data_IF_189600070657
#
_entry.id   IF_189600070657
#
_cell.length_a   1.000
_cell.length_b   1.000
_cell.length_c   1.000
_cell.angle_alpha   90.00
_cell.angle_beta   90.00
_cell.angle_gamma   90.00
#
_symmetry.space_group_name_H-M   'P 1'
#
loop_
_entity.id
_entity.type
_entity.pdbx_description
1 polymer ?
#
# COMPACT_ATOMS: atom_id res chain seq x y z
N UNK A 1 -14.20 -15.70 -7.97
CA UNK A 1 -13.40 -15.54 -6.83
C UNK A 1 -14.49 -15.55 -5.95
N UNK A 2 -14.60 -16.51 -4.78
CA UNK A 2 -15.51 -16.49 -4.23
C UNK A 2 -15.24 -16.05 -2.55
N UNK A 3 -16.12 -15.33 -1.99
CA UNK A 3 -15.46 -14.57 -0.37
C UNK A 3 -16.26 -15.52 0.43
N UNK A 4 -16.34 -15.69 1.72
CA UNK A 4 -16.56 -16.55 2.77
C UNK A 4 -17.91 -15.42 3.25
N UNK A 5 -17.52 -14.22 3.02
CA UNK A 5 -18.43 -13.12 3.63
C UNK A 5 -18.72 -12.09 2.85
N UNK A 6 -19.09 -11.17 2.97
CA UNK A 6 -19.39 -9.44 2.31
C UNK A 6 -18.53 -8.63 2.93
N UNK A 7 -17.63 -8.95 3.72
CA UNK A 7 -16.96 -8.10 4.96
C UNK A 7 -15.60 -8.11 3.69
N UNK A 8 -15.24 -6.92 3.80
CA UNK A 8 -14.39 -6.19 2.83
C UNK A 8 -13.38 -5.58 3.51
N UNK A 9 -12.28 -5.35 4.04
CA UNK A 9 -11.44 -4.34 4.25
C UNK A 9 -11.09 -3.31 3.44
N UNK A 10 -11.34 -2.11 3.56
CA UNK A 10 -11.15 -1.01 1.98
C UNK A 10 -9.71 -1.15 2.15
N UNK A 11 -9.00 -0.42 1.07
CA UNK A 11 -7.52 0.21 1.83
C UNK A 11 -7.32 1.35 2.14
N UNK A 12 -6.49 1.41 2.95
CA UNK A 12 -6.11 2.18 4.15
C UNK A 12 -4.79 2.51 4.31
N UNK A 13 -3.90 3.51 3.98
CA UNK A 13 -2.61 3.73 4.74
C UNK A 13 -2.35 3.46 5.71
N UNK A 14 -1.65 2.71 6.20
CA UNK A 14 -1.13 2.11 7.57
C UNK A 14 -0.05 2.72 7.92
N UNK A 15 1.04 2.98 7.65
CA UNK A 15 2.13 3.70 7.35
C UNK A 15 3.05 2.42 8.40
N UNK A 16 2.79 0.96 8.02
CA UNK A 16 3.82 0.07 8.64
C UNK A 16 4.83 -0.82 7.73
N UNK A 17 4.84 -0.30 5.84
CA UNK A 17 6.13 -0.23 5.82
C UNK A 17 7.17 -0.39 5.88
N UNK A 18 8.04 -0.34 5.32
CA UNK A 18 9.55 -0.17 5.97
C UNK A 18 10.09 1.15 4.89
N UNK A 19 11.04 1.81 4.97
CA UNK A 19 11.46 3.22 4.57
C UNK A 19 11.52 3.27 2.65
N UNK A 20 12.06 1.70 2.39
CA UNK A 20 12.36 1.36 1.43
C UNK A 20 10.99 0.86 0.58
N UNK A 21 9.62 0.66 1.22
CA UNK A 21 8.48 -0.24 0.46
C UNK A 21 8.33 -1.46 1.02
N UNK A 22 9.41 -1.87 1.62
CA UNK A 22 9.16 -3.32 1.63
C UNK A 22 8.09 -3.83 3.09
N UNK A 23 6.72 -4.43 2.58
CA UNK A 23 6.46 -5.25 3.51
C UNK A 23 6.66 -5.54 4.87
N UNK A 24 6.66 -5.12 6.04
CA UNK A 24 7.45 -5.27 7.44
C UNK A 24 6.43 -6.44 8.01
N UNK A 25 6.89 -6.80 9.23
CA UNK A 25 6.09 -7.95 9.98
C UNK A 25 5.07 -7.33 10.46
N UNK A 26 5.14 -6.07 10.89
CA UNK A 26 4.27 -4.96 11.46
C UNK A 26 3.02 -4.99 10.56
N UNK A 27 3.28 -4.84 9.27
CA UNK A 27 2.35 -4.49 8.37
C UNK A 27 1.80 -5.96 7.93
N UNK A 28 2.31 -6.98 7.55
CA UNK A 28 2.01 -8.67 7.49
C UNK A 28 0.58 -9.07 8.35
N UNK A 29 1.30 -8.25 10.25
CA UNK A 29 0.47 -9.14 11.30
C UNK A 29 -0.87 -7.92 10.92
N UNK A 30 -0.53 -6.91 10.96
CA UNK A 30 -1.50 -5.60 10.75
C UNK A 30 -3.08 -6.40 9.72
N UNK A 31 -2.51 -7.18 8.71
CA UNK A 31 -3.67 -7.87 7.60
C UNK A 31 -4.18 -9.19 8.49
N UNK A 32 -2.93 -9.49 8.69
CA UNK A 32 -3.30 -11.21 9.42
C UNK A 32 -4.08 -11.10 10.45
N UNK A 33 -4.12 -10.39 11.07
CA UNK A 33 -5.20 -10.50 12.63
C UNK A 33 -6.78 -9.68 11.91
N UNK A 34 -6.58 -9.08 10.70
CA UNK A 34 -8.39 -8.75 10.00
C UNK A 34 -8.51 -10.43 9.64
N UNK A 35 -7.43 -10.98 8.40
CA UNK A 35 -8.68 -12.03 8.44
C UNK A 35 -8.34 -13.25 9.01
N UNK A 36 -7.77 -13.23 10.62
CA UNK A 36 -8.32 -14.43 11.45
C UNK A 36 -9.90 -13.99 12.17
N UNK A 37 -10.11 -12.35 12.25
CA UNK A 37 -10.96 -12.01 12.84
C UNK A 37 -12.75 -11.93 11.66
N UNK A 38 -11.52 -12.71 10.62
CA UNK A 38 -13.20 -13.19 9.81
C UNK A 38 -13.18 -12.27 8.37
N UNK A 39 -13.08 -11.32 8.03
CA UNK A 39 -12.82 -10.43 7.18
C UNK A 39 -11.97 -11.48 6.20
N UNK A 40 -13.62 -10.99 5.28
CA UNK A 40 -13.60 -12.08 3.57
C UNK A 40 -12.34 -11.88 2.38
N UNK A 41 -11.90 -10.64 2.52
CA UNK A 41 -11.05 -9.79 2.18
C UNK A 41 -10.56 -8.74 2.65
N UNK A 42 -8.90 -8.79 2.29
CA UNK A 42 -8.59 -7.43 2.57
C UNK A 42 -8.07 -6.53 0.83
N UNK A 43 -7.88 -5.27 1.70
CA UNK A 43 -7.35 -4.93 -0.07
C UNK A 43 -6.03 -4.01 1.02
N UNK A 44 -5.10 -3.95 0.35
CA UNK A 44 -3.73 -3.66 1.27
C UNK A 44 -3.88 -2.43 0.81
N UNK A 45 -3.27 -1.71 1.50
CA UNK A 45 -3.16 -0.07 1.25
C UNK A 45 -2.66 0.44 -0.33
N UNK A 46 -2.77 2.39 -0.33
CA UNK A 46 -2.19 2.64 -1.68
C UNK A 46 -0.28 1.90 -1.81
N UNK A 47 -0.29 1.36 -3.06
CA UNK A 47 0.83 0.31 -3.40
C UNK A 47 1.69 1.09 -4.01
N UNK A 48 2.77 2.40 -3.99
CA UNK A 48 3.02 3.11 -5.38
C UNK A 48 3.57 1.53 -6.41
N UNK A 49 3.88 1.69 -7.46
CA UNK A 49 4.09 0.95 -8.65
C UNK A 49 5.62 1.61 -9.55
N UNK A 50 5.66 2.92 -8.91
CA UNK A 50 7.16 3.70 -9.26
C UNK A 50 7.44 4.44 -7.66
N UNK A 51 8.88 4.52 -7.76
CA UNK A 51 9.39 5.62 -6.75
C UNK A 51 8.98 6.58 -6.85
N UNK A 52 8.72 7.52 -7.50
CA UNK A 52 7.94 8.77 -8.19
C UNK A 52 6.55 9.08 -7.76
N UNK A 53 5.81 7.82 -8.14
CA UNK A 53 4.75 7.49 -7.49
C UNK A 53 4.40 7.63 -5.48
N UNK A 54 5.46 7.31 -4.78
CA UNK A 54 5.67 7.49 -2.92
C UNK A 54 4.98 8.62 -3.13
N UNK A 55 3.92 8.64 -2.58
CA UNK A 55 2.81 9.40 -1.54
C UNK A 55 3.11 9.95 0.18
N UNK A 56 3.58 8.78 0.68
CA UNK A 56 3.49 8.38 2.14
C UNK A 56 4.99 8.22 2.49
N UNK A 57 5.60 8.36 3.84
CA UNK A 57 6.74 8.24 4.58
C UNK A 57 7.25 7.08 4.75
N UNK A 58 5.98 5.95 5.13
CA UNK A 58 6.57 4.72 4.95
C UNK A 58 5.59 3.89 4.54
N UNK A 59 5.49 4.43 2.71
CA UNK A 59 4.29 3.36 2.16
C UNK A 59 4.65 2.58 1.88
N UNK A 60 4.08 1.42 1.41
CA UNK A 60 4.44 0.09 1.32
C UNK A 60 4.58 0.58 -1.03
N UNK A 61 5.37 -0.48 -1.16
CA UNK A 61 5.89 -0.61 -2.77
C UNK A 61 5.65 -2.06 -3.12
N UNK A 62 5.33 -1.49 -4.48
CA UNK A 62 5.69 -2.96 -5.18
C UNK A 62 6.35 -2.85 -6.99
N UNK A 63 7.20 -1.73 -6.66
CA UNK A 63 7.91 -1.13 -8.32
C UNK A 63 9.17 -2.01 -8.68
N UNK A 64 9.92 -2.72 -7.93
CA UNK A 64 10.87 -3.58 -7.48
C UNK A 64 10.96 -5.00 -6.94
N UNK A 65 11.88 -6.02 -7.53
CA UNK A 65 11.68 -7.59 -7.45
C UNK A 65 11.73 -7.64 -5.85
N UNK A 66 12.84 -7.17 -5.19
CA UNK A 66 13.32 -7.38 -3.41
C UNK A 66 12.14 -7.32 -3.12
N UNK A 67 11.13 -6.23 -3.21
CA UNK A 67 9.94 -6.63 -2.32
C UNK A 67 9.11 -7.91 -2.94
N UNK A 68 9.02 -8.65 -3.46
CA UNK A 68 8.29 -9.46 -3.93
C UNK A 68 8.60 -10.48 -2.52
N UNK A 69 9.44 -10.83 -2.32
CA UNK A 69 9.70 -11.86 -0.91
C UNK A 69 8.76 -10.79 0.65
N UNK A 70 8.54 -10.00 0.57
CA UNK A 70 7.88 -9.21 1.69
C UNK A 70 6.04 -9.44 1.43
N UNK A 71 5.81 -9.25 0.11
CA UNK A 71 4.59 -9.14 -0.41
C UNK A 71 3.99 -10.70 -0.39
N UNK A 72 4.45 -11.46 -0.39
CA UNK A 72 4.55 -13.14 -0.75
C UNK A 72 4.26 -13.36 0.59
N UNK A 73 5.05 -13.22 1.60
CA UNK A 73 5.18 -13.22 3.07
C UNK A 73 3.74 -12.61 3.23
N UNK A 74 3.02 -11.86 3.52
CA UNK A 74 1.47 -11.19 3.73
C UNK A 74 0.44 -11.66 2.47
N UNK A 75 0.63 -12.40 1.75
CA UNK A 75 -0.49 -12.87 1.07
C UNK A 75 -0.52 -14.21 1.89
N UNK A 76 0.74 -14.80 1.87
CA UNK A 76 0.05 -16.02 2.52
C UNK A 76 -0.24 -16.18 4.17
N UNK A 77 -0.33 -15.02 4.77
CA UNK A 77 -0.83 -14.49 6.34
C UNK A 77 -1.91 -14.87 6.19
N UNK A 78 -2.73 -13.83 5.67
CA UNK A 78 -3.85 -14.06 4.58
C UNK A 78 -4.84 -15.08 4.12
N UNK A 79 -3.94 -15.78 3.48
CA UNK A 79 -4.44 -17.01 2.50
C UNK A 79 -4.62 -17.96 3.94
N UNK A 80 -3.32 -18.37 4.99
CA UNK A 80 -3.53 -19.05 5.86
C UNK A 80 -4.94 -19.11 7.06
N UNK A 81 -5.73 -18.11 6.89
CA UNK A 81 -6.74 -17.74 7.48
C UNK A 81 -8.38 -17.65 6.78
N UNK A 82 -8.04 -18.41 5.19
CA UNK A 82 -8.58 -18.14 4.35
C UNK A 82 -9.73 -17.01 3.81
N UNK A 83 -8.62 -15.72 3.87
CA UNK A 83 -9.05 -14.65 3.50
C UNK A 83 -8.72 -14.38 1.92
N UNK A 84 -8.97 -13.56 1.43
CA UNK A 84 -8.54 -13.34 0.19
C UNK A 84 -8.06 -11.80 -0.03
N UNK A 85 -6.85 -11.95 -0.89
CA UNK A 85 -6.36 -10.36 -0.43
C UNK A 85 -6.18 -9.70 -1.77
N UNK A 86 -6.08 -8.48 -2.14
CA UNK A 86 -5.93 -7.30 -3.49
C UNK A 86 -5.14 -6.78 -2.85
N UNK A 87 -4.47 -5.93 -3.51
CA UNK A 87 -3.65 -4.73 -3.83
C UNK A 87 -3.87 -3.34 -4.46
N UNK A 88 -4.23 -2.02 -3.86
CA UNK A 88 -4.34 -0.98 -4.74
C UNK A 88 -3.45 -0.34 -4.98
N UNK A 89 -2.95 -0.73 -6.28
CA UNK A 89 -1.83 0.00 -7.09
C UNK A 89 -2.18 1.33 -7.15
N UNK A 90 -1.06 2.19 -7.02
CA UNK A 90 -0.81 3.64 -6.86
C UNK A 90 0.06 4.26 -7.81
N UNK A 91 -0.13 5.62 -8.36
CA UNK A 91 0.64 6.38 -8.69
C UNK A 91 0.39 7.61 -7.94
N UNK A 92 1.32 8.36 -7.33
CA UNK A 92 0.64 9.39 -6.60
C UNK A 92 0.38 10.84 -7.32
N UNK A 93 1.30 10.71 -8.36
CA UNK A 93 1.52 11.84 -9.58
C UNK A 93 1.85 13.16 -8.52
N UNK A 94 1.14 14.19 -8.68
CA UNK A 94 1.54 15.64 -7.89
C UNK A 94 0.97 15.36 -6.04
N UNK A 95 0.74 14.24 -5.61
CA UNK A 95 0.50 13.98 -3.95
C UNK A 95 2.02 12.90 -3.69
N UNK A 96 3.18 12.82 -5.10
CA UNK A 96 4.01 12.80 -4.91
C UNK A 96 5.00 13.16 -4.04
N UNK A 97 5.59 12.69 -2.93
CA UNK A 97 6.34 13.56 -1.49
C UNK A 97 8.14 13.09 -2.42
N UNK A 98 8.73 13.83 -2.56
CA UNK A 98 9.55 14.20 -2.86
C UNK A 98 11.13 13.90 -2.08
N UNK A 99 11.14 14.03 -0.81
CA UNK A 99 11.59 13.81 0.58
C UNK A 99 12.05 12.56 0.67
N UNK A 100 10.81 11.82 0.45
CA UNK A 100 10.49 10.19 0.42
C UNK A 100 10.99 9.59 -0.67
N UNK A 101 10.63 9.62 -1.39
CA UNK A 101 10.73 9.10 -2.71
C UNK A 101 12.55 9.28 -3.67
N UNK A 102 12.73 10.18 -3.31
CA UNK A 102 13.84 11.38 -3.76
C UNK A 102 13.61 11.24 -5.44
N UNK A 103 12.60 11.54 -5.78
CA UNK A 103 11.86 11.59 -6.95
C UNK A 103 11.52 12.59 -7.38
N UNK A 104 11.24 13.45 -8.43
CA UNK A 104 10.56 15.16 -8.87
C UNK A 104 9.03 14.30 -9.05
N UNK A 105 7.95 15.15 -8.41
CA UNK A 105 6.68 14.74 -8.66
C UNK A 105 6.50 14.72 -10.42
N UNK A 106 5.44 13.84 -10.72
CA UNK A 106 5.14 13.56 -12.16
C UNK A 106 3.85 14.04 -11.76
N UNK A 107 3.87 15.22 -13.04
CA UNK A 107 2.49 15.93 -13.39
C UNK A 107 1.92 15.91 -14.76
N UNK A 108 1.01 15.65 -15.38
CA UNK A 108 0.31 16.13 -16.61
C UNK A 108 0.16 17.27 -16.70
N UNK A 109 0.46 18.63 -15.78
CA UNK A 109 0.52 19.54 -16.48
C UNK A 109 0.54 20.46 -15.21
N UNK A 110 1.46 22.00 -15.70
CA UNK A 110 1.47 22.76 -14.24
C UNK A 110 0.59 23.01 -13.79
N UNK A 111 -0.12 22.65 -12.67
CA UNK A 111 -1.67 23.57 -12.56
C UNK A 111 -1.15 23.88 -10.88
N UNK A 112 -1.41 24.97 -10.44
CA UNK A 112 -1.22 25.23 -8.87
C UNK A 112 -2.27 24.49 -8.21
N UNK A 113 -1.23 23.95 -7.16
CA UNK A 113 -2.27 23.31 -6.07
C UNK A 113 -3.36 24.07 -5.27
N UNK A 114 -4.59 23.91 -5.72
CA UNK A 114 -5.69 24.99 -4.87
C UNK A 114 -5.73 24.11 -3.73
N UNK A 115 -5.70 25.02 -2.57
CA UNK A 115 -5.69 24.52 -1.13
C UNK A 115 -4.63 23.78 0.08
N UNK A 116 -3.76 23.87 -0.50
CA UNK A 116 -2.92 23.82 0.34
C UNK A 116 -2.13 24.96 0.99
N UNK A 117 -1.59 25.32 1.83
CA UNK A 117 -1.33 26.25 2.57
C UNK A 117 0.38 26.02 2.19
N UNK A 118 1.15 26.92 2.20
CA UNK A 118 2.11 27.02 1.48
C UNK A 118 2.49 26.68 2.69
N UNK A 119 3.55 25.54 3.68
CA UNK A 119 3.93 25.53 5.08
C UNK A 119 5.60 25.32 4.40
#
# INVERSE_FOLDING_TARGET
MTLKNRIVMPAMASYHAAVNGEATEKLIRYHEERAKGGVGMNIVEATYVARSGNSFDLGLGISDDFMIKGLSKLTDAVHRHDGKIAIQLQHGGRFGNPPTSGCPRLLVSMIPEIGRAHV
#
